data_IF_937598353661
#
_entry.id   IF_937598353661
#
_cell.length_a   1.000
_cell.length_b   1.000
_cell.length_c   1.000
_cell.angle_alpha   90.00
_cell.angle_beta   90.00
_cell.angle_gamma   90.00
#
_symmetry.space_group_name_H-M   'P 1'
#
loop_
_entity.id
_entity.type
_entity.pdbx_description
1 polymer ?
#
# COMPACT_ATOMS: atom_id res chain seq x y z
N UNK A 1 15.98 22.94 -37.00
CA UNK A 1 15.38 22.00 -36.83
C UNK A 1 16.04 20.93 -35.83
N UNK A 2 15.12 20.97 -34.61
CA UNK A 2 15.58 20.45 -33.16
C UNK A 2 14.73 19.17 -33.25
N UNK A 3 15.89 17.95 -33.53
CA UNK A 3 15.46 16.43 -33.83
C UNK A 3 15.15 16.39 -32.57
N UNK A 4 13.59 15.81 -32.54
CA UNK A 4 13.39 15.27 -30.96
C UNK A 4 13.64 13.44 -31.57
N UNK A 5 14.67 13.72 -30.35
CA UNK A 5 15.01 12.44 -29.78
C UNK A 5 14.06 11.10 -29.57
N UNK A 6 13.88 10.67 -30.46
CA UNK A 6 12.59 9.76 -30.45
C UNK A 6 12.67 8.86 -28.89
N UNK A 7 12.07 8.34 -27.69
CA UNK A 7 11.82 7.75 -26.64
C UNK A 7 12.04 6.78 -26.87
N UNK A 8 13.58 5.95 -26.05
CA UNK A 8 13.16 4.25 -26.05
C UNK A 8 12.02 3.71 -25.65
N UNK A 9 11.51 2.90 -25.99
CA UNK A 9 10.42 2.30 -25.78
C UNK A 9 10.75 1.56 -24.57
N UNK A 10 9.73 1.18 -23.61
CA UNK A 10 10.05 0.53 -22.68
C UNK A 10 10.36 -1.26 -22.66
N UNK A 11 10.99 -1.88 -22.03
CA UNK A 11 11.74 -3.26 -22.43
C UNK A 11 10.71 -4.08 -22.19
N UNK A 12 10.18 -5.17 -22.91
CA UNK A 12 8.89 -6.35 -22.78
C UNK A 12 9.44 -7.02 -21.13
N UNK A 13 10.61 -6.83 -21.00
CA UNK A 13 10.78 -7.35 -19.34
C UNK A 13 10.03 -5.94 -18.17
N UNK A 14 10.90 -5.19 -18.40
CA UNK A 14 10.15 -3.53 -17.59
C UNK A 14 8.38 -3.67 -17.95
N UNK A 15 7.57 -3.88 -19.13
CA UNK A 15 6.16 -4.36 -19.48
C UNK A 15 5.57 -5.17 -18.14
N UNK A 16 6.75 -6.32 -18.25
CA UNK A 16 6.10 -7.89 -18.13
C UNK A 16 6.39 -7.37 -16.46
N UNK A 17 7.38 -7.18 -15.86
CA UNK A 17 7.62 -7.14 -14.81
C UNK A 17 6.42 -5.92 -14.29
N UNK A 18 6.33 -5.11 -14.70
CA UNK A 18 4.82 -3.87 -14.08
C UNK A 18 3.59 -4.56 -14.15
N UNK A 19 3.18 -5.63 -14.66
CA UNK A 19 2.08 -6.46 -15.28
C UNK A 19 2.17 -7.41 -13.96
N UNK A 20 3.25 -7.95 -13.99
CA UNK A 20 3.17 -9.67 -12.79
C UNK A 20 3.26 -8.94 -11.40
N UNK A 21 4.02 -7.61 -11.39
CA UNK A 21 4.18 -7.05 -10.24
C UNK A 21 2.37 -6.90 -9.64
N UNK A 22 1.89 -5.76 -10.35
CA UNK A 22 0.24 -5.82 -10.16
C UNK A 22 -0.45 -6.94 -10.40
N UNK A 23 -0.20 -8.01 -10.95
CA UNK A 23 -1.03 -9.47 -10.90
C UNK A 23 -0.60 -9.79 -9.10
N UNK A 24 0.62 -9.74 -8.68
CA UNK A 24 1.04 -10.58 -7.66
C UNK A 24 0.51 -9.80 -5.90
N UNK A 25 0.51 -8.91 -6.35
CA UNK A 25 0.01 -8.07 -5.56
C UNK A 25 -1.68 -7.70 -5.00
N UNK A 26 -2.79 -7.80 -6.10
CA UNK A 26 -4.14 -8.14 -6.27
C UNK A 26 -4.38 -9.80 -6.27
N UNK A 27 -3.16 -10.95 -6.56
CA UNK A 27 -3.17 -12.37 -5.92
C UNK A 27 -3.09 -12.44 -4.32
N UNK A 28 -2.14 -11.49 -3.94
CA UNK A 28 -1.90 -11.42 -2.65
C UNK A 28 -3.08 -10.83 -2.00
N UNK A 29 -3.24 -9.83 -2.14
CA UNK A 29 -4.61 -9.29 -1.70
C UNK A 29 -5.98 -10.75 -1.73
N UNK A 30 -5.95 -11.02 -2.57
CA UNK A 30 -7.26 -12.18 -2.94
C UNK A 30 -7.23 -13.30 -1.91
N UNK A 31 -5.83 -13.54 -1.67
CA UNK A 31 -5.45 -14.47 -1.06
C UNK A 31 -5.41 -14.29 0.33
N UNK A 32 -5.49 -12.70 1.27
CA UNK A 32 -5.56 -12.33 2.30
C UNK A 32 -6.88 -12.52 2.49
N UNK A 33 -7.83 -12.17 1.36
CA UNK A 33 -9.29 -11.68 1.42
C UNK A 33 -9.75 -13.44 1.84
N UNK A 34 -9.37 -14.60 1.09
CA UNK A 34 -10.21 -16.02 1.22
C UNK A 34 -9.72 -16.52 2.67
N UNK A 35 -8.46 -16.14 2.89
CA UNK A 35 -7.73 -16.59 4.70
C UNK A 35 -8.69 -15.93 5.51
N UNK A 36 -8.66 -14.79 5.47
CA UNK A 36 -9.13 -13.91 6.57
C UNK A 36 -10.58 -13.88 6.69
N UNK A 37 -11.36 -13.90 5.88
CA UNK A 37 -12.92 -14.11 5.63
C UNK A 37 -13.69 -15.38 5.34
N UNK A 38 -13.29 -16.14 4.83
CA UNK A 38 -13.86 -17.54 4.79
C UNK A 38 -13.29 -18.75 5.84
N UNK A 39 -12.03 -18.65 6.55
CA UNK A 39 -11.42 -19.61 7.77
C UNK A 39 -11.84 -19.21 8.62
N UNK A 40 -11.93 -19.82 9.64
CA UNK A 40 -12.44 -19.64 11.02
C UNK A 40 -11.02 -19.24 11.59
N UNK A 41 -9.87 -20.07 11.14
CA UNK A 41 -8.94 -19.92 12.26
C UNK A 41 -8.44 -18.09 11.49
N UNK A 42 -8.56 -17.43 10.41
CA UNK A 42 -8.30 -16.38 9.78
C UNK A 42 -9.38 -15.20 10.55
N UNK A 43 -10.30 -15.65 10.85
CA UNK A 43 -11.69 -14.37 11.45
C UNK A 43 -11.36 -14.74 12.43
N UNK A 44 -10.42 -16.16 13.63
CA UNK A 44 -10.47 -15.64 15.26
C UNK A 44 -9.16 -14.74 15.15
N UNK A 45 -8.03 -15.17 14.27
CA UNK A 45 -6.97 -14.41 14.64
C UNK A 45 -7.03 -12.75 13.78
N UNK A 46 -7.81 -12.31 12.93
CA UNK A 46 -8.39 -11.25 12.82
C UNK A 46 -8.77 -10.50 14.26
N UNK A 47 -10.14 -11.34 14.53
CA UNK A 47 -10.30 -10.42 15.63
C UNK A 47 -9.87 -10.45 16.76
N UNK A 48 -9.38 -11.44 17.40
CA UNK A 48 -8.13 -11.62 18.41
C UNK A 48 -7.09 -10.62 18.53
N UNK A 49 -6.43 -9.88 16.69
CA UNK A 49 -5.86 -8.70 16.56
C UNK A 49 -6.47 -7.66 17.01
N UNK A 50 -7.50 -7.63 16.34
CA UNK A 50 -8.43 -6.01 16.88
C UNK A 50 -8.96 -5.78 18.23
N UNK A 51 -9.37 -6.86 19.22
CA UNK A 51 -9.25 -6.95 20.36
C UNK A 51 -8.58 -6.57 21.24
N UNK A 52 -7.24 -7.15 20.89
CA UNK A 52 -6.04 -6.63 21.70
C UNK A 52 -5.14 -5.64 21.45
N UNK A 53 -5.33 -4.87 20.25
CA UNK A 53 -5.26 -3.65 20.04
C UNK A 53 -6.15 -2.74 20.33
N UNK A 54 -7.39 -2.73 20.49
CA UNK A 54 -8.62 -1.94 20.48
C UNK A 54 -8.46 -1.38 22.11
N UNK A 55 -8.18 -2.72 22.79
CA UNK A 55 -8.24 -2.59 24.47
C UNK A 55 -6.97 -2.18 24.53
N UNK A 56 -5.60 -2.27 24.34
CA UNK A 56 -4.23 -2.05 25.37
C UNK A 56 -4.00 -0.83 25.29
N UNK A 57 -4.33 0.36 24.87
CA UNK A 57 -4.18 1.92 24.88
C UNK A 57 -5.31 3.09 24.24
N UNK A 58 -5.71 3.04 25.79
CA UNK A 58 -7.29 3.45 25.60
C UNK A 58 -7.17 5.51 25.15
N UNK A 59 -6.34 5.55 25.77
CA UNK A 59 -5.50 7.43 25.26
C UNK A 59 -4.81 7.42 24.16
N UNK A 60 -4.62 6.54 23.78
CA UNK A 60 -4.25 6.41 22.38
C UNK A 60 -5.39 6.02 21.16
N UNK A 61 -6.15 5.69 21.49
CA UNK A 61 -7.25 5.49 20.88
C UNK A 61 -7.68 6.38 20.42
N UNK A 62 -7.89 7.78 20.83
CA UNK A 62 -9.03 9.28 20.68
C UNK A 62 -7.77 9.80 20.08
N UNK A 63 -6.34 9.46 20.37
CA UNK A 63 -5.09 10.80 19.33
C UNK A 63 -5.51 9.88 18.13
N UNK A 64 -5.57 8.59 17.92
CA UNK A 64 -5.91 7.76 16.66
C UNK A 64 -7.10 8.29 15.66
N UNK A 65 -8.52 7.97 16.47
CA UNK A 65 -9.36 8.55 16.33
C UNK A 65 -9.03 10.18 15.40
N UNK A 66 -8.72 11.48 15.75
CA UNK A 66 -8.01 12.92 15.67
C UNK A 66 -7.45 12.52 14.31
N UNK A 67 -6.62 11.70 14.32
CA UNK A 67 -5.77 11.28 12.73
C UNK A 67 -7.01 10.61 11.94
N UNK A 68 -7.09 9.44 12.31
CA UNK A 68 -7.95 9.33 10.96
C UNK A 68 -8.98 10.35 10.52
N UNK A 69 -9.67 11.04 11.54
CA UNK A 69 -10.66 12.65 11.24
C UNK A 69 -10.14 13.26 10.24
N UNK A 70 -8.82 13.54 10.48
CA UNK A 70 -7.94 14.28 9.45
C UNK A 70 -7.41 13.49 8.50
N UNK A 71 -7.30 12.35 7.71
CA UNK A 71 -7.14 11.73 6.99
C UNK A 71 -7.81 11.40 5.27
N UNK A 72 -8.91 11.70 5.57
CA UNK A 72 -9.80 12.23 4.18
C UNK A 72 -9.15 13.44 3.99
N UNK A 73 -9.35 14.85 4.52
CA UNK A 73 -8.83 16.12 3.96
C UNK A 73 -7.00 16.04 3.52
N UNK A 74 -6.77 15.93 4.64
CA UNK A 74 -5.18 15.56 4.28
C UNK A 74 -4.87 14.73 2.83
N UNK A 75 -5.63 13.48 2.64
CA UNK A 75 -5.46 12.54 1.25
C UNK A 75 -5.95 13.74 -0.28
N UNK A 76 -6.81 14.39 0.75
CA UNK A 76 -7.64 15.00 -0.86
C UNK A 76 -6.79 16.26 -0.93
N UNK A 77 -6.20 17.13 0.02
CA UNK A 77 -5.30 17.81 -0.17
C UNK A 77 -4.11 17.54 -0.76
N UNK A 78 -3.44 16.19 -0.19
CA UNK A 78 -2.11 16.15 -0.71
C UNK A 78 -2.08 15.47 -2.14
N UNK A 79 -3.48 14.90 -3.04
CA UNK A 79 -3.78 14.74 -3.69
C UNK A 79 -3.68 15.55 -5.03
N UNK A 80 -4.77 16.56 -4.80
CA UNK A 80 -4.85 17.43 -5.30
C UNK A 80 -3.46 18.32 -5.72
N UNK A 81 -2.81 18.96 -4.48
CA UNK A 81 -1.39 19.19 -4.87
C UNK A 81 -0.51 18.15 -5.73
N UNK A 82 -0.26 16.63 -5.59
CA UNK A 82 0.56 16.81 -6.42
C UNK A 82 -0.10 16.05 -7.58
N UNK A 83 -1.09 16.38 -8.23
CA UNK A 83 -1.79 16.13 -9.43
C UNK A 83 -1.67 17.53 -10.26
N UNK A 84 -2.00 18.48 -9.52
CA UNK A 84 -1.83 20.41 -9.80
C UNK A 84 0.28 20.23 -10.29
N UNK A 85 1.47 19.68 -9.04
CA UNK A 85 2.42 19.76 -9.60
C UNK A 85 2.65 18.43 -10.70
N UNK A 86 2.33 17.35 -10.83
CA UNK A 86 2.39 16.89 -12.39
C UNK A 86 1.79 17.47 -13.22
N UNK A 87 0.81 18.39 -13.84
CA UNK A 87 0.36 18.80 -14.79
C UNK A 87 1.10 19.76 -15.09
N UNK A 88 1.93 20.54 -14.03
CA UNK A 88 2.62 22.20 -14.42
C UNK A 88 4.12 21.73 -14.62
N UNK A 89 4.73 20.87 -14.24
CA UNK A 89 5.80 19.92 -13.80
C UNK A 89 6.17 19.41 -15.71
N UNK A 90 5.17 18.49 -15.92
CA UNK A 90 4.79 17.64 -17.49
C UNK A 90 4.41 19.19 -18.41
N UNK A 91 3.81 20.03 -18.10
CA UNK A 91 2.92 20.76 -19.29
C UNK A 91 1.83 19.67 -19.93
N UNK A 92 1.37 18.99 -19.22
CA UNK A 92 0.90 18.19 -20.11
C UNK A 92 -0.30 17.33 -18.74
N UNK A 93 -1.61 17.70 -19.12
CA UNK A 93 -2.23 16.85 -18.19
C UNK A 93 -2.36 15.31 -18.32
N UNK A 94 -1.70 14.55 -18.89
CA UNK A 94 -1.67 12.98 -19.07
C UNK A 94 -1.24 12.20 -17.20
N UNK A 95 -0.09 13.02 -17.07
CA UNK A 95 0.84 12.50 -15.88
C UNK A 95 -0.42 12.65 -14.61
N UNK A 96 -0.71 13.64 -14.78
CA UNK A 96 -2.22 14.26 -13.41
C UNK A 96 -3.44 13.06 -13.54
N UNK A 97 -3.80 12.97 -14.86
CA UNK A 97 -5.09 12.08 -15.06
C UNK A 97 -4.51 10.51 -15.24
N UNK A 98 -3.05 9.95 -14.73
CA UNK A 98 -2.70 8.63 -14.48
C UNK A 98 -2.64 8.71 -12.93
N UNK A 99 -2.41 9.41 -12.06
CA UNK A 99 -2.53 9.93 -10.53
C UNK A 99 -3.76 9.86 -10.10
N UNK A 100 -5.07 11.15 -11.15
CA UNK A 100 -6.18 10.57 -10.24
C UNK A 100 -6.68 9.13 -11.09
N UNK A 101 -6.47 8.62 -11.70
CA UNK A 101 -6.88 7.24 -12.29
C UNK A 101 -6.84 6.11 -11.30
N UNK A 102 -5.17 6.68 -10.58
CA UNK A 102 -5.07 5.45 -9.50
C UNK A 102 -5.78 5.65 -8.54
N UNK A 103 -5.55 6.83 -7.65
CA UNK A 103 -6.73 7.20 -6.61
C UNK A 103 -7.68 6.57 -6.70
N UNK A 104 -8.56 7.18 -7.74
CA UNK A 104 -10.12 6.64 -8.01
C UNK A 104 -10.25 5.45 -8.23
N UNK A 105 -9.45 4.88 -9.14
CA UNK A 105 -9.64 3.16 -9.51
C UNK A 105 -9.40 2.09 -8.16
N UNK A 106 -8.03 2.72 -7.31
CA UNK A 106 -7.69 2.10 -6.41
C UNK A 106 -9.03 2.08 -5.05
N UNK A 107 -9.46 3.28 -4.45
CA UNK A 107 -10.60 3.73 -3.84
C UNK A 107 -11.66 2.37 -4.27
N UNK A 108 -12.87 3.05 -5.96
CA UNK A 108 -13.65 2.00 -6.35
C UNK A 108 -13.49 0.82 -6.12
N UNK A 109 -12.07 0.31 -6.08
CA UNK A 109 -12.17 -1.17 -6.35
C UNK A 109 -12.12 -1.62 -4.47
N UNK A 110 -11.66 -1.02 -3.63
CA UNK A 110 -11.96 -1.35 -2.23
C UNK A 110 -13.56 -1.20 -2.06
N UNK A 111 -14.14 -0.10 -2.16
CA UNK A 111 -15.60 -0.20 -2.41
C UNK A 111 -16.11 -1.67 -2.84
N UNK A 112 -16.29 -1.55 -3.97
CA UNK A 112 -16.27 -2.62 -4.90
C UNK A 112 -16.10 -4.37 -4.06
N UNK A 113 -15.47 -4.66 -3.99
CA UNK A 113 -14.71 -5.49 -2.95
C UNK A 113 -15.70 -5.63 -1.48
N UNK A 114 -15.59 -4.38 -0.66
CA UNK A 114 -16.37 -4.09 0.41
C UNK A 114 -17.60 -4.52 0.31
N UNK A 115 -18.61 -4.12 -0.69
CA UNK A 115 -20.18 -3.50 -0.54
C UNK A 115 -20.73 -4.55 -1.68
N UNK A 116 -19.84 -5.13 -2.80
CA UNK A 116 -20.80 -6.06 -3.85
C UNK A 116 -20.36 -7.18 -3.85
N UNK A 117 -19.19 -7.49 -3.73
CA UNK A 117 -18.31 -8.81 -4.35
C UNK A 117 -17.93 -9.97 -3.07
N UNK A 118 -17.47 -8.84 -2.08
CA UNK A 118 -16.93 -9.80 -0.98
C UNK A 118 -18.05 -10.09 0.16
N UNK A 119 -18.54 -11.38 0.46
CA UNK A 119 -19.47 -11.68 1.34
C UNK A 119 -18.61 -12.68 2.29
N UNK A 120 -18.71 -11.89 3.56
CA UNK A 120 -18.25 -12.48 4.97
C UNK A 120 -19.07 -13.75 5.61
N UNK A 121 -18.71 -14.73 5.45
CA UNK A 121 -19.40 -15.51 6.38
C UNK A 121 -19.87 -15.58 7.70
N UNK A 122 -20.50 -15.84 8.58
CA UNK A 122 -21.05 -15.76 9.49
C UNK A 122 -20.51 -16.76 10.37
N UNK A 123 -19.11 -16.84 10.22
CA UNK A 123 -18.53 -17.83 11.34
C UNK A 123 -19.20 -18.48 13.11
N UNK A 124 -19.63 -17.12 13.49
CA UNK A 124 -20.27 -17.05 15.10
C UNK A 124 -18.78 -16.94 15.44
N UNK A 125 -17.38 -16.00 15.26
CA UNK A 125 -16.55 -15.66 15.83
C UNK A 125 -16.00 -14.39 16.04
N UNK A 126 -16.56 -14.06 15.16
CA UNK A 126 -16.06 -12.15 15.05
C UNK A 126 -17.45 -11.50 15.46
N UNK A 127 -17.36 -10.55 16.74
CA UNK A 127 -18.07 -9.63 17.36
C UNK A 127 -19.30 -8.68 16.33
N UNK A 128 -18.89 -8.79 14.91
CA UNK A 128 -19.24 -7.35 13.96
C UNK A 128 -19.38 -8.41 12.80
N UNK A 129 -20.47 -8.57 12.13
CA UNK A 129 -20.82 -9.44 11.30
C UNK A 129 -20.71 -8.42 10.00
N UNK A 130 -20.83 -7.46 10.21
CA UNK A 130 -20.80 -6.49 8.81
C UNK A 130 -19.71 -6.57 8.08
N UNK A 131 -19.09 -6.87 6.94
CA UNK A 131 -18.06 -6.54 6.22
C UNK A 131 -17.46 -5.40 6.27
N UNK A 132 -16.13 -5.32 6.95
CA UNK A 132 -15.36 -4.04 6.93
C UNK A 132 -13.95 -4.37 5.80
N UNK A 133 -13.72 -5.28 5.20
CA UNK A 133 -12.60 -5.49 4.88
C UNK A 133 -13.09 -5.42 3.00
N UNK A 134 -12.22 -4.56 2.35
CA UNK A 134 -10.98 -3.91 2.53
C UNK A 134 -11.04 -2.35 3.34
N UNK A 135 -10.14 -1.87 4.24
CA UNK A 135 -10.04 -0.71 5.03
C UNK A 135 -10.16 0.82 3.93
N UNK A 136 -10.90 1.19 3.95
CA UNK A 136 -11.38 2.70 3.12
C UNK A 136 -10.24 3.98 3.76
N UNK A 137 -9.95 3.94 5.19
CA UNK A 137 -9.00 4.67 5.35
C UNK A 137 -7.46 4.54 4.55
N UNK A 138 -7.03 3.11 5.08
CA UNK A 138 -6.22 2.71 4.64
C UNK A 138 -6.03 2.83 3.20
N UNK A 139 -7.04 2.42 2.11
CA UNK A 139 -6.96 2.81 0.93
C UNK A 139 -6.40 4.18 0.16
N UNK A 140 -7.37 5.33 1.09
CA UNK A 140 -6.98 6.38 0.72
C UNK A 140 -5.66 6.81 1.07
N UNK A 141 -5.41 6.74 2.50
CA UNK A 141 -3.92 6.96 2.65
C UNK A 141 -2.97 6.72 1.85
N UNK A 142 -2.87 4.86 1.45
CA UNK A 142 -2.17 4.59 0.04
C UNK A 142 -2.28 5.23 -0.85
N UNK A 143 -3.23 5.41 -1.81
CA UNK A 143 -3.28 6.11 -2.75
C UNK A 143 -2.72 7.42 -3.01
N UNK A 144 -2.84 8.72 -2.04
CA UNK A 144 -2.42 9.66 -1.64
C UNK A 144 -0.68 9.03 -1.77
N UNK A 145 0.00 8.16 -0.62
CA UNK A 145 1.58 8.22 -1.11
C UNK A 145 1.67 7.34 -2.35
N UNK A 146 0.57 6.60 -3.12
CA UNK A 146 1.21 6.53 -3.90
C UNK A 146 1.61 7.46 -5.20
N UNK A 147 0.91 8.47 -5.08
CA UNK A 147 0.17 9.87 -6.15
C UNK A 147 1.65 10.46 -6.09
N UNK A 148 2.20 10.51 -4.69
CA UNK A 148 3.30 11.56 -4.07
C UNK A 148 4.46 10.70 -4.75
N UNK A 149 4.34 9.60 -4.79
CA UNK A 149 5.43 8.74 -5.28
C UNK A 149 5.65 8.43 -6.80
N UNK A 150 4.59 8.19 -7.64
CA UNK A 150 4.77 8.57 -8.68
C UNK A 150 5.46 9.63 -9.47
N UNK A 151 4.72 10.95 -8.58
CA UNK A 151 5.22 12.22 -8.93
C UNK A 151 6.68 12.73 -8.34
N UNK A 152 7.11 12.23 -7.87
CA UNK A 152 8.34 12.18 -7.34
C UNK A 152 9.71 12.22 -7.81
N UNK A 153 10.41 12.90 -8.12
CA UNK A 153 12.10 12.82 -8.98
C UNK A 153 12.23 11.35 -8.78
N UNK A 154 13.30 10.22 -9.35
CA UNK A 154 13.57 9.11 -9.39
C UNK A 154 14.71 9.10 -8.02
N UNK A 155 15.35 10.23 -7.95
CA UNK A 155 16.69 10.05 -6.37
C UNK A 155 15.33 10.23 -5.09
N UNK A 156 14.49 10.80 -5.39
CA UNK A 156 13.69 11.17 -3.80
C UNK A 156 13.07 9.90 -3.79
N UNK A 157 12.82 9.01 -4.71
CA UNK A 157 11.56 7.64 -4.79
C UNK A 157 11.85 6.93 -3.57
N UNK A 158 13.32 6.77 -2.95
CA UNK A 158 13.14 5.78 -1.94
C UNK A 158 12.91 6.37 -0.60
N UNK A 159 12.81 7.66 -0.17
CA UNK A 159 12.73 8.39 0.74
C UNK A 159 11.44 8.59 0.72
N UNK A 160 10.64 8.80 -0.37
CA UNK A 160 9.34 9.25 -0.49
C UNK A 160 8.64 7.60 0.21
N UNK A 161 9.35 6.72 -0.20
CA UNK A 161 8.65 5.36 -0.38
C UNK A 161 8.73 5.15 0.99
N UNK A 162 9.66 5.14 1.59
CA UNK A 162 10.00 4.99 3.41
C UNK A 162 8.72 6.12 4.34
N UNK A 163 8.79 7.14 4.17
CA UNK A 163 7.88 8.08 4.31
C UNK A 163 6.14 7.68 4.17
N UNK A 164 6.16 7.55 2.92
CA UNK A 164 4.70 6.78 2.70
C UNK A 164 4.19 5.78 3.18
N UNK A 165 5.14 4.49 3.16
CA UNK A 165 5.32 3.47 4.49
C UNK A 165 5.16 3.92 5.95
N UNK A 166 5.62 4.65 6.59
CA UNK A 166 5.52 4.97 8.24
C UNK A 166 4.11 6.16 8.36
N UNK A 167 3.80 6.63 7.17
CA UNK A 167 2.31 7.33 7.31
C UNK A 167 1.36 6.07 6.93
N UNK A 168 1.11 5.37 6.02
CA UNK A 168 0.24 4.06 5.81
C UNK A 168 0.06 3.47 6.74
N UNK A 169 1.20 2.62 7.39
CA UNK A 169 1.53 1.90 8.74
C UNK A 169 0.65 2.77 10.10
N UNK A 170 1.27 4.23 10.02
CA UNK A 170 0.28 4.75 11.12
C UNK A 170 -0.95 4.73 10.64
N UNK A 171 -1.45 5.10 9.91
CA UNK A 171 -3.08 4.94 9.14
C UNK A 171 -3.47 3.48 9.97
N UNK A 172 -3.60 2.76 9.06
CA UNK A 172 -3.57 1.24 9.44
C UNK A 172 -3.76 0.49 10.54
N UNK A 173 -2.48 0.99 11.45
CA UNK A 173 -2.29 0.78 13.17
C UNK A 173 -3.34 1.45 14.03
N UNK A 174 -3.69 3.13 13.31
CA UNK A 174 -4.54 4.07 14.25
C UNK A 174 -6.32 3.33 14.05
N UNK A 175 -6.32 3.00 12.74
CA UNK A 175 -7.72 2.12 12.51
C UNK A 175 -7.83 0.76 13.51
N UNK A 176 -6.70 0.21 13.27
CA UNK A 176 -6.85 -1.00 14.63
C UNK A 176 -6.74 -0.53 15.92
N UNK A 177 -6.18 -0.04 16.49
CA UNK A 177 -6.07 1.08 17.43
C UNK A 177 -7.71 1.09 18.23
N UNK A 178 -8.59 1.88 16.74
CA UNK A 178 -9.73 2.61 17.08
C UNK A 178 -10.92 1.42 16.90
N UNK A 179 -10.57 0.08 16.33
CA UNK A 179 -11.73 -0.92 16.90
C UNK A 179 -12.44 -1.27 15.20
N UNK A 180 -11.49 -0.14 14.39
CA UNK A 180 -12.33 0.07 13.04
C UNK A 180 -12.15 -0.92 11.86
N UNK A 181 -11.40 -1.22 11.68
CA UNK A 181 -10.83 -2.44 11.05
C UNK A 181 -9.94 -3.49 11.30
N UNK A 182 -9.77 -4.80 11.02
CA UNK A 182 -8.87 -5.83 11.52
C UNK A 182 -7.62 -5.72 10.33
N UNK A 183 -6.52 -6.62 10.86
CA UNK A 183 -5.20 -6.26 9.97
C UNK A 183 -5.36 -6.51 8.71
N UNK A 184 -6.30 -7.73 8.20
CA UNK A 184 -6.55 -8.39 6.63
C UNK A 184 -6.47 -6.99 6.18
N UNK A 185 -8.00 -6.22 6.65
CA UNK A 185 -8.64 -5.19 5.47
C UNK A 185 -7.64 -3.89 5.51
N UNK A 186 -6.20 -3.93 6.39
CA UNK A 186 -5.54 -3.06 6.39
C UNK A 186 -4.43 -3.61 5.05
N UNK A 187 -4.39 -4.78 5.30
CA UNK A 187 -3.00 -5.12 4.23
C UNK A 187 -3.79 -5.28 3.20
N UNK A 188 -4.75 -5.96 3.17
CA UNK A 188 -5.15 -5.85 2.05
C UNK A 188 -5.43 -4.44 0.60
N UNK A 189 -5.82 -3.76 1.71
CA UNK A 189 -6.22 -2.20 1.09
C UNK A 189 -4.60 -1.83 0.83
N UNK A 190 -3.59 -2.10 1.20
CA UNK A 190 -1.82 -1.50 0.91
C UNK A 190 -1.47 -2.27 -0.39
N UNK A 191 -2.03 -3.64 -0.19
CA UNK A 191 -2.08 -4.42 -1.79
C UNK A 191 -2.60 -4.02 -3.07
N UNK A 192 -4.18 -3.76 -2.92
CA UNK A 192 -5.00 -2.85 -3.84
C UNK A 192 -4.24 -1.98 -4.71
N UNK A 193 -3.81 -0.88 -4.00
CA UNK A 193 -3.33 0.28 -3.96
C UNK A 193 -2.23 -0.09 -4.68
N UNK A 194 -1.12 -0.93 -4.35
CA UNK A 194 -0.04 -0.70 -4.86
C UNK A 194 0.19 -1.79 -6.39
N UNK A 195 -1.14 -2.68 -6.43
CA UNK A 195 -1.33 -2.86 -7.92
C UNK A 195 -1.44 -1.88 -8.56
N UNK A 196 -2.57 -0.96 -8.53
CA UNK A 196 -3.02 0.53 -9.20
C UNK A 196 -2.23 1.41 -9.47
N UNK A 197 -1.29 1.24 -8.47
CA UNK A 197 -0.03 2.00 -8.51
C UNK A 197 1.19 1.50 -9.52
N UNK A 198 1.84 0.32 -9.59
CA UNK A 198 2.17 -0.61 -10.41
C UNK A 198 1.48 -0.34 -11.65
N UNK A 199 0.35 -0.11 -11.89
CA UNK A 199 0.05 -0.02 -13.41
C UNK A 199 -0.05 1.67 -13.81
N UNK A 200 -0.65 2.44 -12.79
CA UNK A 200 0.04 3.61 -13.05
C UNK A 200 1.40 4.05 -13.74
N UNK A 201 2.18 3.43 -12.80
CA UNK A 201 3.92 3.48 -13.01
C UNK A 201 4.05 3.35 -14.44
N UNK A 202 3.79 1.77 -15.10
CA UNK A 202 3.19 1.31 -16.06
C UNK A 202 2.93 2.44 -17.46
N UNK A 203 2.06 3.13 -16.72
CA UNK A 203 1.54 4.10 -18.06
C UNK A 203 2.63 5.52 -18.24
N UNK A 204 2.94 5.64 -16.78
CA UNK A 204 3.82 7.08 -17.06
C UNK A 204 5.02 6.45 -17.75
N UNK A 205 5.42 4.99 -17.53
CA UNK A 205 6.73 5.07 -18.91
C UNK A 205 6.44 4.79 -19.70
N UNK A 206 5.23 4.56 -20.20
CA UNK A 206 4.42 4.49 -21.56
C UNK A 206 5.02 6.23 -22.26
N UNK A 207 4.40 6.74 -21.36
CA UNK A 207 3.88 8.41 -21.38
C UNK A 207 4.63 9.31 -21.40
N UNK A 208 5.21 9.19 -20.42
CA UNK A 208 6.12 10.05 -19.88
C UNK A 208 7.64 10.45 -19.93
N UNK A 209 7.84 11.66 -19.63
CA UNK A 209 9.42 12.15 -20.21
C UNK A 209 10.48 10.97 -19.83
N UNK A 210 11.32 10.93 -20.18
CA UNK A 210 12.85 10.07 -19.42
C UNK A 210 13.46 10.64 -18.61
N UNK A 211 13.44 10.07 -17.70
CA UNK A 211 14.20 10.22 -16.03
C UNK A 211 15.85 9.69 -16.26
N UNK A 212 16.37 10.48 -15.81
CA UNK A 212 17.68 10.22 -15.67
C UNK A 212 18.15 8.96 -14.63
N UNK A 213 18.58 8.26 -15.07
CA UNK A 213 19.26 7.11 -14.40
C UNK A 213 19.92 7.78 -12.77
N UNK A 214 19.08 7.43 -11.58
CA UNK A 214 19.28 7.72 -10.21
C UNK A 214 20.73 6.74 -9.23
N UNK A 215 21.20 7.65 -9.03
CA UNK A 215 22.67 6.24 -8.30
C UNK A 215 21.71 5.73 -6.92
N UNK A 216 22.45 4.49 -7.03
CA UNK A 216 21.58 3.89 -5.59
C UNK A 216 20.66 3.16 -5.19
N UNK A 217 20.51 1.89 -5.44
CA UNK A 217 18.89 1.25 -5.09
C UNK A 217 19.27 0.45 -3.74
N UNK A 218 20.04 1.34 -2.87
CA UNK A 218 20.87 0.85 -1.62
C UNK A 218 19.18 0.98 -0.50
N UNK A 219 18.80 2.18 -0.62
CA UNK A 219 17.67 2.41 0.61
C UNK A 219 16.33 1.57 -0.16
N UNK A 220 16.18 1.37 -1.46
CA UNK A 220 15.60 0.37 -1.80
C UNK A 220 15.63 -0.96 -1.45
N UNK A 221 16.59 -1.79 -1.52
CA UNK A 221 17.01 -2.81 -1.25
C UNK A 221 16.88 -3.13 1.04
N UNK A 222 16.94 -1.60 1.25
CA UNK A 222 16.81 -1.60 2.84
C UNK A 222 15.78 -1.26 3.21
N UNK A 223 14.40 -1.29 2.25
CA UNK A 223 13.38 -1.31 2.46
C UNK A 223 12.28 -2.49 2.28
N UNK A 224 13.53 -3.10 1.28
CA UNK A 224 12.66 -4.80 0.64
C UNK A 224 13.32 -5.50 1.70
N UNK A 225 14.40 -4.95 2.64
CA UNK A 225 15.13 -6.39 3.60
C UNK A 225 14.15 -6.24 5.05
N UNK A 226 14.13 -4.84 5.45
CA UNK A 226 13.47 -4.28 6.50
C UNK A 226 11.76 -4.88 6.58
N UNK A 227 11.04 -4.78 5.54
CA UNK A 227 9.86 -5.04 5.03
C UNK A 227 9.86 -6.24 5.79
N UNK A 228 10.54 -7.07 4.47
CA UNK A 228 11.06 -9.06 4.39
C UNK A 228 10.95 -9.34 6.36
N UNK A 229 12.16 -8.39 6.96
CA UNK A 229 12.50 -8.75 8.40
C UNK A 229 10.99 -8.60 9.00
N UNK A 230 10.38 -7.60 9.25
CA UNK A 230 9.06 -6.90 9.66
C UNK A 230 8.56 -8.82 9.82
N UNK A 231 8.56 -8.87 8.60
CA UNK A 231 7.11 -9.90 8.03
C UNK A 231 8.10 -11.04 8.45
N UNK A 232 9.02 -11.54 8.99
CA UNK A 232 9.76 -12.91 9.53
C UNK A 232 9.66 -12.42 11.00
N UNK A 233 9.73 -11.36 11.67
CA UNK A 233 9.80 -11.12 13.03
C UNK A 233 8.31 -11.26 13.33
N UNK A 234 7.37 -10.66 12.94
CA UNK A 234 6.17 -10.79 12.78
C UNK A 234 5.49 -12.84 13.43
N UNK A 235 6.14 -13.37 12.08
CA UNK A 235 6.06 -14.93 12.56
C UNK A 235 6.08 -15.67 13.84
N UNK A 236 7.19 -15.00 15.25
CA UNK A 236 6.98 -15.24 16.59
C UNK A 236 5.75 -14.62 17.39
N UNK A 237 5.75 -13.68 17.08
CA UNK A 237 4.02 -13.61 17.81
C UNK A 237 2.94 -14.03 16.94
N UNK A 238 2.79 -14.50 15.90
CA UNK A 238 2.21 -15.26 15.36
C UNK A 238 1.61 -16.32 15.65
N UNK A 239 2.83 -16.88 15.79
CA UNK A 239 3.00 -18.10 16.43
C UNK A 239 2.64 -18.46 18.24
N UNK A 240 2.98 -17.60 19.10
CA UNK A 240 2.75 -17.18 20.39
C UNK A 240 1.09 -16.93 20.41
N UNK A 241 0.39 -15.90 19.47
CA UNK A 241 -0.98 -15.92 19.50
C UNK A 241 -1.41 -17.51 19.50
N UNK A 242 -1.36 -17.90 17.97
CA UNK A 242 -1.49 -18.91 18.52
C UNK A 242 -1.60 -20.76 19.28
N UNK A 243 -1.12 -20.08 20.43
CA UNK A 243 -0.56 -20.82 21.46
C UNK A 243 -1.29 -20.41 22.85
N UNK A 244 -0.65 -19.12 23.15
CA UNK A 244 -1.30 -18.51 23.96
C UNK A 244 -2.11 -17.14 23.33
N UNK A 245 -2.94 -17.31 23.29
CA UNK A 245 -4.02 -16.24 23.10
C UNK A 245 -4.22 -15.16 23.83
N UNK A 246 -3.90 -14.92 24.98
CA UNK A 246 -3.74 -13.75 25.96
C UNK A 246 -2.40 -13.02 25.18
N UNK A 247 -1.50 -11.97 26.38
CA UNK A 247 -0.48 -11.31 26.06
C UNK A 247 -0.51 -10.29 24.87
N UNK A 248 -1.32 -10.16 23.85
CA UNK A 248 -1.29 -8.97 23.07
C UNK A 248 -0.42 -9.85 21.82
N UNK A 249 0.15 -10.82 21.83
CA UNK A 249 0.75 -11.07 20.40
C UNK A 249 0.17 -11.23 18.66
N UNK A 250 -1.13 -11.05 18.98
CA UNK A 250 -1.82 -11.10 17.56
C UNK A 250 -2.05 -9.79 17.11
N UNK A 251 -1.74 -8.72 18.26
CA UNK A 251 -1.97 -7.14 17.38
C UNK A 251 -0.66 -7.05 17.65
N UNK A 252 0.72 -7.60 18.29
CA UNK A 252 2.20 -7.47 17.44
C UNK A 252 1.83 -7.91 16.35
N UNK A 253 1.73 -9.11 15.83
CA UNK A 253 2.32 -9.63 14.96
C UNK A 253 1.35 -9.19 13.60
N UNK A 254 -0.20 -8.31 13.86
CA UNK A 254 -0.62 -7.22 13.01
C UNK A 254 0.35 -6.22 12.88
N UNK A 255 0.11 -5.35 13.49
CA UNK A 255 1.77 -4.43 13.32
C UNK A 255 2.66 -4.95 12.64
N UNK A 256 3.38 -5.96 12.90
CA UNK A 256 4.61 -6.12 12.12
C UNK A 256 4.18 -6.50 10.57
N UNK A 257 2.95 -6.94 10.39
CA UNK A 257 2.63 -7.41 9.59
C UNK A 257 2.01 -6.41 8.27
N UNK A 258 1.37 -5.19 8.90
CA UNK A 258 1.21 -4.02 8.23
C UNK A 258 2.34 -3.03 8.07
N UNK A 259 3.20 -2.92 8.84
CA UNK A 259 4.66 -2.35 8.50
C UNK A 259 5.50 -3.23 7.28
N UNK A 260 5.56 -4.61 7.35
CA UNK A 260 6.10 -5.51 6.72
C UNK A 260 5.56 -4.76 5.03
N UNK A 261 4.59 -5.16 4.89
CA UNK A 261 3.65 -4.69 3.66
C UNK A 261 3.80 -3.66 3.57
N UNK A 262 3.55 -2.78 3.97
CA UNK A 262 3.50 -0.85 3.68
C UNK A 262 5.41 -0.37 3.33
N UNK A 263 6.33 -1.39 3.72
CA UNK A 263 7.52 -1.37 3.82
C UNK A 263 8.06 -2.13 1.79
N UNK A 264 7.35 -3.18 2.02
CA UNK A 264 7.41 -4.00 0.40
C UNK A 264 7.03 -3.39 -0.28
N UNK A 265 5.48 -2.91 -0.38
CA UNK A 265 5.15 -1.92 -1.34
C UNK A 265 5.84 -1.07 -1.80
N UNK A 266 6.35 -0.21 -0.82
CA UNK A 266 7.15 0.71 -1.28
C UNK A 266 8.08 0.63 -1.82
N UNK A 267 9.31 -0.20 -1.31
CA UNK A 267 10.42 -1.04 -2.22
C UNK A 267 10.10 -1.67 -3.81
N UNK A 268 8.92 -2.39 -3.69
CA UNK A 268 8.36 -2.50 -4.93
C UNK A 268 8.23 -1.40 -6.17
N UNK A 269 7.13 -0.68 -5.44
CA UNK A 269 7.04 0.80 -6.41
C UNK A 269 8.04 1.37 -6.79
N UNK A 270 9.32 1.25 -6.11
CA UNK A 270 10.48 2.78 -6.02
C UNK A 270 10.91 1.54 -6.96
N UNK A 271 11.55 0.07 -6.81
CA UNK A 271 12.04 -0.71 -7.74
C UNK A 271 11.69 -0.74 -9.31
N UNK A 272 10.35 -0.88 -9.75
CA UNK A 272 9.47 -0.78 -10.77
C UNK A 272 9.52 0.39 -11.12
N UNK A 273 9.62 1.48 -10.71
CA UNK A 273 10.15 2.58 -11.27
C UNK A 273 11.60 3.53 -11.43
N UNK A 274 12.45 2.56 -10.92
CA UNK A 274 13.55 2.90 -11.21
C UNK A 274 14.63 3.23 -13.04
N UNK A 275 14.83 4.10 -13.01
CA UNK A 275 15.00 4.35 -14.28
C UNK A 275 16.17 3.15 -14.72
N UNK A 276 16.54 3.42 -15.93
CA UNK A 276 17.62 2.43 -16.54
C UNK A 276 19.23 2.64 -16.39
N UNK A 277 19.77 2.26 -15.97
CA UNK A 277 21.21 2.32 -16.38
C UNK A 277 21.55 2.05 -17.83
N UNK A 278 22.09 2.87 -18.13
CA UNK A 278 22.68 3.05 -19.41
C UNK A 278 24.07 2.05 -19.73
N UNK A 279 23.70 0.92 -20.12
CA UNK A 279 25.25 0.12 -20.33
C UNK A 279 25.39 1.17 -21.25
N UNK A 280 27.40 1.15 -21.50
CA UNK A 280 28.02 1.91 -21.92
C UNK A 280 27.93 1.13 -23.25
N UNK A 281 27.78 1.15 -24.46
CA UNK A 281 27.81 0.44 -25.41
C UNK A 281 29.41 0.00 -25.65
N UNK A 282 29.33 -0.81 -25.74
CA UNK A 282 31.25 -1.36 -26.15
C UNK A 282 31.89 -0.78 -27.34
#
# INVERSE_FOLDING_TARGET
>A
MTTIARRPAPTVLQVLGHLLGAAALWASAALVGVVALTTATGQWLDELALRQASGAFPDLSDRAAQLLDSVPWVVGAVSALCLAVLAVRSRCLAPAVVGAAVVVLSNLTVQLLKRVLLEKPDLGIQEVAVNSFPSGHTAAAAAAVAVVLLAAPAPSRPVVGLLGAAATTATGVATLLNGWHRPSDVVASLLVVAGWAALGGLVLRLTGPVERPAPGGGLTALLAASGAGALLVGLLPLWAALRVPGGGWAAVAACAAILGVSLLAAAALTALQAPRSRRPRP
#
